data_IF_032866290793
#
_entry.id   IF_032866290793
#
_cell.length_a   1.000
_cell.length_b   1.000
_cell.length_c   1.000
_cell.angle_alpha   90.00
_cell.angle_beta   90.00
_cell.angle_gamma   90.00
#
_symmetry.space_group_name_H-M   'P 1'
#
loop_
_entity.id
_entity.type
_entity.pdbx_description
1 polymer ?
#
# COMPACT_ATOMS: atom_id res chain seq x y z
N UNK A 1 -43.87 -82.02 -9.38
CA UNK A 1 -43.08 -80.59 -8.57
C UNK A 1 -42.70 -79.70 -9.73
N UNK A 2 -43.14 -78.90 -10.27
CA UNK A 2 -44.18 -78.00 -9.90
C UNK A 2 -43.04 -76.86 -10.36
N UNK A 3 -43.27 -76.32 -11.01
CA UNK A 3 -42.35 -75.04 -11.78
C UNK A 3 -42.97 -73.40 -11.38
N UNK A 4 -42.16 -72.59 -10.97
CA UNK A 4 -42.41 -71.10 -11.25
C UNK A 4 -41.86 -70.03 -10.19
N UNK A 5 -40.33 -69.58 -10.81
CA UNK A 5 -40.71 -68.06 -11.14
C UNK A 5 -40.05 -66.89 -10.00
N UNK A 6 -39.26 -66.50 -10.37
CA UNK A 6 -38.94 -64.71 -9.90
C UNK A 6 -39.80 -63.57 -9.44
N UNK A 7 -39.91 -62.56 -8.71
CA UNK A 7 -39.95 -61.48 -9.01
C UNK A 7 -38.81 -60.54 -8.71
N UNK A 8 -38.39 -60.09 -10.12
CA UNK A 8 -37.65 -58.62 -9.75
C UNK A 8 -38.33 -58.10 -8.61
N UNK A 9 -37.30 -57.08 -7.52
CA UNK A 9 -37.58 -56.35 -6.76
C UNK A 9 -36.29 -55.23 -6.37
N UNK A 10 -36.87 -54.30 -7.56
CA UNK A 10 -35.94 -52.64 -7.11
C UNK A 10 -35.81 -52.12 -6.07
N UNK A 11 -34.84 -52.41 -5.24
CA UNK A 11 -34.44 -51.46 -4.20
C UNK A 11 -34.35 -50.22 -4.82
N UNK A 12 -35.08 -48.67 -5.08
CA UNK A 12 -34.65 -47.37 -5.46
C UNK A 12 -35.05 -47.14 -4.07
N UNK A 13 -33.58 -47.02 -3.12
CA UNK A 13 -33.39 -46.33 -1.83
C UNK A 13 -33.44 -44.97 -2.84
N UNK A 14 -34.68 -44.33 -2.33
CA UNK A 14 -34.64 -43.18 -2.51
C UNK A 14 -33.67 -42.40 -1.12
N UNK A 15 -32.48 -42.15 -0.84
CA UNK A 15 -31.71 -41.39 -0.14
C UNK A 15 -32.43 -40.03 0.15
N UNK A 16 -33.60 -39.67 1.25
CA UNK A 16 -33.87 -38.16 1.15
C UNK A 16 -32.80 -37.40 2.07
N UNK A 17 -33.17 -36.70 0.53
CA UNK A 17 -31.69 -35.53 0.58
C UNK A 17 -32.06 -34.44 2.20
N UNK A 18 -31.32 -34.51 2.49
CA UNK A 18 -31.62 -33.79 4.04
C UNK A 18 -31.82 -32.58 3.56
N UNK A 19 -32.96 -31.85 4.45
CA UNK A 19 -33.68 -30.45 3.82
C UNK A 19 -32.52 -29.50 4.38
N UNK A 20 -32.25 -28.84 3.09
CA UNK A 20 -31.61 -27.67 3.13
C UNK A 20 -31.78 -27.01 4.69
N UNK A 21 -30.48 -26.34 5.06
CA UNK A 21 -31.19 -25.48 6.22
C UNK A 21 -31.01 -23.99 5.64
N UNK A 22 -32.18 -23.73 5.59
CA UNK A 22 -32.19 -22.14 5.13
C UNK A 22 -31.69 -21.56 6.12
N UNK A 23 -30.17 -21.02 5.63
CA UNK A 23 -29.47 -20.50 6.77
C UNK A 23 -30.37 -19.14 7.27
N UNK A 24 -30.50 -18.69 8.53
CA UNK A 24 -31.22 -17.03 8.47
C UNK A 24 -30.41 -16.03 7.86
N UNK A 25 -31.07 -14.91 7.51
CA UNK A 25 -30.30 -13.52 6.58
C UNK A 25 -29.25 -13.28 7.24
N UNK A 26 -29.88 -13.01 8.80
CA UNK A 26 -28.53 -12.68 9.72
C UNK A 26 -27.32 -13.07 10.14
N UNK A 27 -26.97 -14.19 9.39
CA UNK A 27 -26.26 -15.25 9.31
C UNK A 27 -25.21 -14.92 8.22
N UNK A 28 -26.22 -14.88 6.95
CA UNK A 28 -25.55 -14.54 5.63
C UNK A 28 -25.13 -12.88 5.89
N UNK A 29 -25.62 -12.21 6.60
CA UNK A 29 -25.20 -10.40 6.56
C UNK A 29 -23.73 -10.63 7.24
N UNK A 30 -23.58 -11.68 8.33
CA UNK A 30 -22.64 -11.45 9.88
C UNK A 30 -21.35 -12.43 8.47
N UNK A 31 -21.63 -13.29 8.02
CA UNK A 31 -20.51 -13.89 7.20
C UNK A 31 -19.96 -12.69 6.40
N UNK A 32 -20.78 -11.93 5.31
CA UNK A 32 -20.50 -11.31 4.26
C UNK A 32 -19.68 -9.98 4.98
N UNK A 33 -20.27 -9.07 6.01
CA UNK A 33 -19.23 -8.07 7.07
C UNK A 33 -18.22 -8.77 7.31
N UNK A 34 -17.77 -9.87 8.00
CA UNK A 34 -16.39 -10.74 8.25
C UNK A 34 -15.63 -11.05 7.14
N UNK A 35 -15.99 -11.02 6.00
CA UNK A 35 -15.12 -11.45 4.51
C UNK A 35 -14.90 -10.04 4.08
N UNK A 36 -15.77 -8.75 4.11
CA UNK A 36 -15.20 -7.34 3.70
C UNK A 36 -14.16 -6.75 4.83
N UNK A 37 -14.50 -7.21 6.10
CA UNK A 37 -13.34 -6.65 7.15
C UNK A 37 -12.08 -7.08 6.53
N UNK A 38 -11.83 -8.19 6.52
CA UNK A 38 -10.48 -8.78 6.12
C UNK A 38 -9.77 -8.48 5.13
N UNK A 39 -10.56 -8.47 4.26
CA UNK A 39 -10.06 -7.80 2.73
C UNK A 39 -9.74 -6.23 2.72
N UNK A 40 -10.70 -5.52 3.51
CA UNK A 40 -10.50 -4.21 3.85
C UNK A 40 -9.46 -3.68 4.73
N UNK A 41 -9.32 -4.30 5.91
CA UNK A 41 -8.27 -4.25 6.88
C UNK A 41 -6.68 -4.45 6.07
N UNK A 42 -6.60 -5.43 5.06
CA UNK A 42 -5.17 -5.89 4.13
C UNK A 42 -5.05 -4.82 3.57
N UNK A 43 -6.40 -4.20 2.60
CA UNK A 43 -5.66 -2.97 2.02
C UNK A 43 -5.38 -1.70 2.74
N UNK A 44 -5.72 -1.71 3.67
CA UNK A 44 -5.72 -0.87 4.61
C UNK A 44 -4.32 -0.44 5.04
N UNK A 45 -3.78 -1.48 5.10
CA UNK A 45 -2.63 -1.87 5.84
C UNK A 45 -1.12 -1.33 4.84
N UNK A 46 -1.37 -1.94 3.55
CA UNK A 46 -0.38 -1.68 2.59
C UNK A 46 -0.38 -0.14 2.39
N UNK A 47 -1.60 0.37 2.56
CA UNK A 47 -2.09 1.84 2.12
C UNK A 47 -1.95 2.57 2.58
N UNK A 48 -2.00 2.78 4.47
CA UNK A 48 -1.28 3.74 5.70
C UNK A 48 -0.14 3.92 5.19
N UNK A 49 0.67 2.69 5.29
CA UNK A 49 2.07 2.24 5.15
C UNK A 49 2.87 3.37 4.40
N UNK A 50 1.77 3.10 3.03
CA UNK A 50 2.74 3.85 2.02
C UNK A 50 2.08 5.74 2.09
N UNK A 51 0.95 5.57 2.36
CA UNK A 51 0.57 7.10 2.31
C UNK A 51 1.29 7.49 3.16
N UNK A 52 1.86 6.99 4.93
CA UNK A 52 2.38 8.03 5.60
C UNK A 52 3.86 8.04 5.48
N UNK A 53 4.60 7.26 4.70
CA UNK A 53 5.83 7.43 4.27
C UNK A 53 6.15 8.32 3.32
N UNK A 54 5.28 8.56 2.36
CA UNK A 54 5.62 9.69 0.98
C UNK A 54 4.91 10.59 1.47
N UNK A 55 3.76 10.50 2.34
CA UNK A 55 3.37 11.59 3.27
C UNK A 55 4.89 12.83 3.93
N UNK A 56 5.54 11.71 5.12
CA UNK A 56 6.38 12.40 5.49
C UNK A 56 7.81 12.73 4.53
N UNK A 57 8.09 12.05 3.37
CA UNK A 57 8.88 12.45 2.45
C UNK A 57 8.65 13.66 2.14
N UNK A 58 7.31 13.95 1.29
CA UNK A 58 6.86 15.14 0.84
C UNK A 58 6.49 16.46 2.21
N UNK A 59 6.45 15.69 3.02
CA UNK A 59 6.42 16.82 4.07
C UNK A 59 8.10 17.71 4.31
N UNK A 60 8.36 16.77 4.38
CA UNK A 60 10.15 17.08 4.35
C UNK A 60 10.70 17.91 3.21
N UNK A 61 10.33 17.28 1.86
CA UNK A 61 10.65 18.45 0.75
C UNK A 61 9.93 19.29 0.52
N UNK A 62 8.66 19.49 0.89
CA UNK A 62 8.08 21.00 0.82
C UNK A 62 8.19 21.82 1.74
N UNK A 63 8.94 21.61 3.20
CA UNK A 63 9.09 22.26 4.43
C UNK A 63 10.28 22.89 4.06
N UNK A 64 11.28 22.40 3.80
CA UNK A 64 12.63 22.73 2.65
C UNK A 64 12.49 23.62 1.41
N UNK A 65 11.57 23.34 0.60
CA UNK A 65 11.17 24.77 -0.64
C UNK A 65 10.42 25.79 0.17
N UNK A 66 9.38 25.68 0.95
CA UNK A 66 9.32 27.34 2.26
C UNK A 66 10.77 27.59 2.43
N UNK A 67 11.30 26.77 3.16
CA UNK A 67 12.24 27.90 3.83
C UNK A 67 14.03 27.95 2.25
N UNK A 68 13.57 27.44 1.67
CA UNK A 68 14.55 27.88 0.50
C UNK A 68 13.82 29.48 -0.15
N UNK A 69 12.56 29.29 -0.30
CA UNK A 69 11.55 30.36 -1.05
C UNK A 69 12.41 31.20 0.07
N UNK A 70 12.15 31.44 1.52
CA UNK A 70 12.31 32.60 2.60
C UNK A 70 14.00 33.09 2.53
N UNK A 71 14.98 31.70 2.13
CA UNK A 71 16.05 32.69 2.15
C UNK A 71 16.69 33.31 1.00
N UNK A 72 16.12 33.03 -0.47
CA UNK A 72 16.15 33.68 -1.82
C UNK A 72 15.75 35.28 -1.76
N UNK A 73 14.79 35.60 -0.76
CA UNK A 73 14.43 36.95 -0.82
C UNK A 73 15.57 37.80 -0.01
N UNK A 74 16.65 37.18 0.68
CA UNK A 74 18.33 37.73 1.05
C UNK A 74 17.72 38.69 2.30
N UNK A 75 16.90 38.50 3.13
CA UNK A 75 16.71 39.27 4.36
C UNK A 75 16.82 38.70 5.53
N UNK A 76 18.07 39.80 6.01
CA UNK A 76 18.61 39.09 7.12
C UNK A 76 17.86 38.56 8.22
N UNK A 77 16.97 38.57 8.34
CA UNK A 77 15.87 38.61 9.65
C UNK A 77 15.11 37.36 9.32
N UNK A 78 14.76 36.95 8.05
CA UNK A 78 13.66 35.65 7.62
C UNK A 78 15.07 34.35 8.12
N UNK A 79 16.65 34.81 7.68
CA UNK A 79 17.07 33.87 7.98
C UNK A 79 17.83 33.29 9.57
N UNK A 80 17.50 34.39 10.23
CA UNK A 80 17.78 35.00 11.62
C UNK A 80 16.28 33.55 12.25
N UNK A 81 15.17 33.93 11.52
CA UNK A 81 13.73 32.85 12.08
C UNK A 81 14.16 31.85 11.81
N UNK A 82 14.69 31.33 10.26
CA UNK A 82 15.09 29.59 10.17
C UNK A 82 15.63 29.10 11.14
N UNK A 83 16.75 29.38 11.57
CA UNK A 83 18.02 29.41 12.16
C UNK A 83 16.94 29.07 13.89
N UNK A 84 16.63 29.91 14.04
CA UNK A 84 15.51 29.27 15.22
C UNK A 84 14.82 28.40 15.32
N UNK A 85 13.96 28.66 14.09
CA UNK A 85 13.36 27.26 13.75
C UNK A 85 13.88 25.88 14.13
N UNK A 86 15.29 25.89 14.10
CA UNK A 86 15.87 24.17 13.84
C UNK A 86 16.47 24.01 12.60
N UNK A 87 16.62 24.78 11.34
CA UNK A 87 17.07 24.62 10.44
C UNK A 87 19.00 25.01 10.67
N UNK A 88 19.54 23.87 10.00
CA UNK A 88 20.97 23.97 9.81
C UNK A 88 21.72 24.70 8.98
N UNK A 89 21.70 26.23 8.85
CA UNK A 89 22.16 26.77 8.13
C UNK A 89 24.01 27.45 8.72
N UNK A 90 24.63 27.16 7.76
CA UNK A 90 26.37 28.55 7.86
C UNK A 90 25.81 29.24 7.43
N UNK A 91 27.50 29.71 7.62
CA UNK A 91 27.58 31.02 7.44
C UNK A 91 27.96 31.50 5.80
N UNK A 92 26.96 31.52 4.87
CA UNK A 92 27.11 31.47 3.38
C UNK A 92 26.47 30.07 2.65
N UNK A 93 25.41 29.60 3.48
CA UNK A 93 24.73 28.47 2.38
C UNK A 93 23.33 29.57 1.99
N UNK A 94 23.17 29.18 0.93
CA UNK A 94 22.82 30.01 -0.02
C UNK A 94 21.14 28.77 -0.15
N UNK A 95 20.64 27.66 0.35
CA UNK A 95 19.77 27.18 0.28
C UNK A 95 19.96 26.06 2.03
N UNK A 96 18.55 25.69 1.79
CA UNK A 96 18.23 24.66 2.92
C UNK A 96 17.88 23.63 2.33
N UNK A 97 19.52 22.33 3.02
CA UNK A 97 19.12 21.04 3.03
C UNK A 97 18.39 20.33 3.91
N UNK A 98 18.07 18.83 3.51
CA UNK A 98 17.75 18.20 4.63
C UNK A 98 19.10 17.68 5.50
N UNK A 99 18.78 18.11 6.94
CA UNK A 99 20.12 17.89 7.87
C UNK A 99 20.36 16.30 7.98
N UNK A 100 21.51 15.84 8.26
CA UNK A 100 21.89 14.26 8.12
C UNK A 100 21.38 13.62 9.10
N UNK A 101 20.60 14.49 10.46
CA UNK A 101 19.12 13.64 11.28
C UNK A 101 17.98 13.39 10.70
N UNK A 102 17.37 14.05 9.41
CA UNK A 102 16.25 14.23 8.67
C UNK A 102 16.45 13.09 7.95
N UNK A 103 17.71 13.44 6.94
CA UNK A 103 17.79 12.56 6.01
C UNK A 103 18.00 10.56 6.78
N UNK A 104 17.94 10.44 7.76
CA UNK A 104 18.45 9.28 8.15
C UNK A 104 16.92 8.71 8.92
N UNK A 105 16.18 9.46 9.62
CA UNK A 105 14.80 9.72 9.88
C UNK A 105 14.01 9.06 8.41
N UNK A 106 14.02 9.97 7.37
CA UNK A 106 13.31 9.47 5.94
C UNK A 106 14.03 7.95 5.16
N UNK A 107 14.98 7.41 5.92
CA UNK A 107 15.60 6.51 5.25
C UNK A 107 15.32 5.40 6.49
N UNK A 108 14.82 5.57 7.68
CA UNK A 108 14.39 4.08 8.44
C UNK A 108 13.03 4.60 7.75
N UNK A 109 12.39 5.60 7.85
CA UNK A 109 10.93 5.69 7.67
C UNK A 109 10.32 4.85 5.98
N UNK A 110 11.21 4.86 5.18
CA UNK A 110 11.10 4.26 4.01
C UNK A 110 11.18 2.79 4.01
N UNK A 111 12.38 2.20 4.83
CA UNK A 111 12.26 0.96 4.98
C UNK A 111 11.43 0.26 6.28
N UNK A 112 11.00 0.73 6.83
CA UNK A 112 9.43 0.54 7.65
C UNK A 112 8.52 0.50 6.57
N UNK A 113 8.14 1.11 5.78
CA UNK A 113 7.25 1.04 4.66
C UNK A 113 7.44 -0.47 3.83
N UNK A 114 8.70 -0.39 3.12
CA UNK A 114 9.15 -1.20 2.26
C UNK A 114 8.50 -2.54 2.86
N UNK A 115 9.11 -3.10 4.41
CA UNK A 115 8.98 -4.33 5.08
C UNK A 115 7.26 -4.56 5.11
N UNK A 116 6.56 -3.12 5.33
CA UNK A 116 5.06 -3.33 5.74
C UNK A 116 4.77 -3.91 4.94
N UNK A 117 5.19 -3.41 3.79
CA UNK A 117 4.31 -3.37 2.26
C UNK A 117 4.77 -5.01 1.62
N UNK A 118 5.76 -5.78 2.28
CA UNK A 118 6.30 -7.11 1.89
C UNK A 118 5.15 -8.01 2.87
N UNK A 119 5.34 -7.95 4.12
CA UNK A 119 4.28 -8.60 4.50
C UNK A 119 3.15 -8.62 4.50
N UNK A 120 2.52 -7.56 4.19
CA UNK A 120 0.97 -7.93 3.85
C UNK A 120 0.66 -7.90 2.31
N UNK A 121 2.04 -7.96 1.63
CA UNK A 121 1.56 -8.80 0.18
C UNK A 121 1.80 -10.38 0.49
N UNK A 122 2.72 -10.91 1.30
CA UNK A 122 2.83 -12.06 1.36
C UNK A 122 1.22 -12.86 1.97
N UNK A 123 1.23 -11.88 2.98
CA UNK A 123 -0.36 -12.10 2.91
C UNK A 123 -1.02 -12.68 2.33
N UNK A 124 -1.34 -11.37 1.41
CA UNK A 124 -2.22 -11.36 0.10
C UNK A 124 -1.82 -13.00 -0.68
N UNK A 125 -0.89 -13.10 -1.01
CA UNK A 125 -0.46 -14.50 -1.45
C UNK A 125 -0.81 -15.97 -1.04
N UNK A 126 -1.12 -15.20 0.61
CA UNK A 126 -1.41 -16.89 1.18
C UNK A 126 -3.12 -16.39 1.06
N UNK A 127 -3.90 -15.64 1.03
CA UNK A 127 -5.21 -15.22 0.95
C UNK A 127 -5.63 -16.07 -0.64
N UNK A 128 -5.12 -15.71 -1.81
CA UNK A 128 -5.66 -15.93 -2.90
C UNK A 128 -4.77 -17.09 -3.54
N UNK A 129 -4.42 -18.06 -2.22
CA UNK A 129 -3.73 -19.41 -2.83
C UNK A 129 -3.63 -20.19 -3.73
N UNK A 130 -5.72 -20.55 -3.40
CA UNK A 130 -6.54 -21.34 -4.22
C UNK A 130 -6.65 -20.72 -5.54
N UNK A 131 -6.51 -19.84 -5.52
CA UNK A 131 -6.93 -18.72 -6.84
C UNK A 131 -6.06 -18.73 -7.99
N UNK A 132 -4.79 -18.62 -7.57
CA UNK A 132 -3.37 -18.62 -8.32
C UNK A 132 -3.24 -20.44 -8.31
N UNK A 133 -3.22 -21.32 -7.64
CA UNK A 133 -3.18 -22.99 -8.02
C UNK A 133 -4.37 -23.03 -9.14
N UNK A 134 -5.34 -22.55 -9.05
CA UNK A 134 -6.31 -23.01 -9.94
C UNK A 134 -6.38 -22.29 -11.24
N UNK A 135 -5.22 -20.97 -11.61
CA UNK A 135 -4.97 -20.45 -12.54
C UNK A 135 -3.76 -21.07 -13.61
N UNK A 136 -2.98 -21.38 -12.77
CA UNK A 136 -1.93 -22.56 -13.01
C UNK A 136 -2.30 -23.52 -13.17
N UNK A 137 -3.21 -24.98 -12.81
CA UNK A 137 -3.96 -25.42 -13.70
C UNK A 137 -4.35 -25.84 -14.87
N UNK A 138 -5.30 -23.83 -15.11
CA UNK A 138 -5.59 -23.86 -16.30
C UNK A 138 -4.54 -23.73 -17.58
N UNK A 139 -3.11 -23.78 -16.94
CA UNK A 139 -2.43 -23.38 -17.98
C UNK A 139 -1.43 -21.86 -18.13
N UNK A 140 -1.96 -20.77 -16.85
CA UNK A 140 -1.19 -19.60 -16.78
C UNK A 140 0.23 -19.94 -16.30
N UNK A 141 0.99 -19.12 -16.99
CA UNK A 141 2.19 -18.60 -16.89
C UNK A 141 2.84 -18.14 -15.49
N UNK A 142 3.65 -18.58 -15.28
CA UNK A 142 4.76 -17.82 -13.98
C UNK A 142 4.82 -16.13 -14.30
N UNK A 143 5.31 -16.14 -15.17
CA UNK A 143 5.16 -14.63 -15.75
C UNK A 143 3.66 -13.40 -15.73
N UNK A 144 2.93 -14.44 -16.18
CA UNK A 144 1.47 -14.00 -16.00
C UNK A 144 1.20 -13.46 -14.43
N UNK A 145 1.21 -14.35 -13.78
CA UNK A 145 1.29 -13.90 -12.08
C UNK A 145 2.02 -13.16 -11.84
N UNK A 146 3.23 -13.02 -12.14
CA UNK A 146 3.97 -11.95 -11.70
C UNK A 146 3.57 -10.44 -12.34
N UNK A 147 3.05 -10.37 -13.67
CA UNK A 147 2.54 -9.40 -14.31
C UNK A 147 1.31 -8.93 -13.32
N UNK A 148 0.56 -10.10 -12.74
CA UNK A 148 -1.08 -9.56 -12.07
C UNK A 148 -0.56 -8.72 -10.72
N UNK A 149 0.63 -9.18 -9.98
CA UNK A 149 0.64 -8.81 -8.95
C UNK A 149 1.49 -7.11 -9.11
N UNK A 150 2.32 -7.02 -10.20
CA UNK A 150 2.93 -5.71 -10.38
C UNK A 150 2.04 -4.84 -10.67
N UNK A 151 1.41 -4.97 -11.68
CA UNK A 151 -0.08 -4.42 -11.94
C UNK A 151 -0.71 -3.93 -10.81
N UNK A 152 -1.21 -4.64 -9.60
CA UNK A 152 -1.64 -4.38 -8.96
C UNK A 152 -0.94 -3.24 -7.77
N UNK A 153 0.34 -3.72 -7.66
CA UNK A 153 1.05 -2.97 -6.61
C UNK A 153 1.56 -1.52 -7.27
N UNK A 154 1.44 -1.08 -8.76
CA UNK A 154 1.50 -0.53 -9.19
C UNK A 154 0.42 0.32 -9.00
N UNK A 155 -1.17 0.10 -9.22
CA UNK A 155 -2.32 0.47 -8.92
C UNK A 155 -2.30 1.03 -7.35
N UNK A 156 -1.99 0.56 -6.82
CA UNK A 156 -1.80 1.31 -5.08
C UNK A 156 -0.37 1.71 -4.96
N UNK A 157 0.31 1.61 -5.36
CA UNK A 157 1.40 2.51 -5.45
C UNK A 157 1.28 3.82 -5.87
N UNK A 158 0.83 4.38 -6.83
CA UNK A 158 0.40 5.65 -7.78
C UNK A 158 -0.58 6.12 -6.80
N UNK A 159 -2.10 4.84 -6.83
CA UNK A 159 -2.44 5.72 -5.74
C UNK A 159 -2.46 6.47 -4.50
N UNK A 160 -1.69 5.39 -3.28
CA UNK A 160 -1.55 5.90 -2.29
C UNK A 160 0.10 6.79 -2.69
N UNK A 161 0.77 6.93 -3.34
CA UNK A 161 1.70 7.72 -3.42
C UNK A 161 1.62 9.24 -3.43
N UNK A 162 0.51 8.95 -4.53
CA UNK A 162 -0.48 10.41 -4.64
C UNK A 162 -0.98 11.27 -3.77
N UNK A 163 -1.77 10.40 -3.53
CA UNK A 163 -2.35 10.58 -2.15
C UNK A 163 -1.60 11.28 -0.73
N UNK A 164 -0.52 10.11 -0.51
CA UNK A 164 0.34 10.33 0.27
C UNK A 164 1.18 11.75 0.01
N UNK A 165 1.72 12.13 -0.92
CA UNK A 165 2.28 13.20 -0.96
C UNK A 165 1.97 14.45 -1.41
N UNK A 166 0.43 14.70 -1.69
CA UNK A 166 -0.46 15.22 -1.26
C UNK A 166 -0.80 16.44 0.15
N UNK A 167 -1.18 15.11 0.64
CA UNK A 167 -1.61 14.93 2.28
C UNK A 167 0.08 15.81 3.04
N UNK A 168 1.02 15.27 2.49
CA UNK A 168 2.43 15.70 3.15
C UNK A 168 2.66 17.42 2.81
N UNK A 169 2.62 17.56 1.65
CA UNK A 169 2.71 18.96 0.90
C UNK A 169 2.32 19.76 1.80
N UNK A 170 0.12 19.45 1.62
CA UNK A 170 -0.73 20.16 2.90
C UNK A 170 -0.67 20.23 4.01
N UNK A 171 0.09 19.52 4.55
CA UNK A 171 0.43 19.88 6.11
C UNK A 171 1.56 20.44 6.00
N UNK A 172 2.38 20.10 5.29
CA UNK A 172 3.72 20.93 5.43
C UNK A 172 3.21 22.68 5.23
N UNK A 173 2.84 22.78 4.23
CA UNK A 173 2.39 24.28 3.96
C UNK A 173 1.62 24.95 4.96
N UNK A 174 0.36 23.99 5.56
CA UNK A 174 -0.08 24.25 7.05
C UNK A 174 0.82 24.94 8.12
N UNK A 175 1.74 23.91 7.91
CA UNK A 175 3.18 23.72 9.55
C UNK A 175 3.88 25.35 9.43
N UNK A 176 4.08 25.29 8.14
CA UNK A 176 4.77 26.73 7.40
C UNK A 176 4.12 28.19 7.61
N UNK A 177 2.82 27.88 7.16
CA UNK A 177 1.78 29.41 7.86
C UNK A 177 1.83 29.69 8.99
N UNK A 178 1.79 28.19 9.92
CA UNK A 178 1.45 28.35 11.40
C UNK A 178 2.58 29.07 12.08
N UNK A 179 3.84 28.77 11.40
CA UNK A 179 5.44 28.68 12.16
C UNK A 179 5.49 30.54 11.85
N UNK A 180 5.42 30.71 10.19
CA UNK A 180 5.89 31.86 9.45
C UNK A 180 4.76 32.91 9.15
N UNK A 181 3.91 32.73 9.01
CA UNK A 181 3.08 33.40 8.58
C UNK A 181 2.82 33.53 7.38
N UNK A 182 2.05 34.90 6.65
CA UNK A 182 1.85 35.06 5.72
C UNK A 182 3.28 35.03 4.77
N UNK A 183 4.51 35.10 5.05
CA UNK A 183 5.69 35.36 4.16
C UNK A 183 5.88 34.17 3.76
N UNK A 184 5.84 32.80 4.89
CA UNK A 184 5.87 31.54 3.97
C UNK A 184 5.43 31.20 2.89
N UNK A 185 3.68 31.58 2.83
CA UNK A 185 3.36 31.74 1.47
C UNK A 185 3.87 32.22 0.27
N UNK A 186 4.27 34.08 0.66
CA UNK A 186 4.68 34.15 -0.42
C UNK A 186 5.71 34.14 -1.27
N UNK A 187 6.79 33.35 -0.30
CA UNK A 187 8.32 33.41 -0.55
C UNK A 187 8.33 32.17 -1.71
N UNK A 188 7.19 31.39 -1.46
CA UNK A 188 7.64 29.61 -1.87
C UNK A 188 7.66 30.13 -3.65
N UNK A 189 8.76 29.17 -4.20
CA UNK A 189 8.23 28.67 -5.12
C UNK A 189 7.71 27.35 -5.51
N UNK A 190 6.03 27.91 -6.22
CA UNK A 190 5.54 26.38 -6.33
C UNK A 190 6.06 25.67 -7.63
N UNK A 191 6.91 25.55 -8.90
CA UNK A 191 7.68 24.90 -8.69
C UNK A 191 8.01 24.05 -8.43
N UNK A 192 9.23 24.24 -7.57
CA UNK A 192 10.00 23.67 -6.68
C UNK A 192 9.26 22.17 -5.55
N UNK A 193 7.89 23.22 -5.29
CA UNK A 193 7.01 22.24 -4.48
C UNK A 193 6.46 21.29 -5.62
N UNK A 194 5.68 21.48 -6.68
CA UNK A 194 5.46 20.39 -7.59
C UNK A 194 6.21 19.50 -7.74
N UNK A 195 7.82 20.11 -7.72
CA UNK A 195 9.03 18.71 -7.96
C UNK A 195 9.29 17.76 -7.04
N UNK A 196 8.61 18.36 -5.47
CA UNK A 196 9.06 17.72 -4.66
C UNK A 196 7.82 16.83 -4.42
N UNK A 197 6.37 16.69 -4.85
CA UNK A 197 5.39 15.88 -4.93
C UNK A 197 5.77 15.22 -5.94
N UNK A 198 6.03 15.64 -6.83
CA UNK A 198 6.63 14.58 -7.84
C UNK A 198 7.45 13.40 -7.71
N UNK A 199 8.70 13.91 -6.87
CA UNK A 199 9.98 13.12 -6.75
C UNK A 199 8.93 12.07 -5.12
N UNK A 200 8.33 12.62 -4.63
CA UNK A 200 7.74 11.79 -3.86
C UNK A 200 6.80 11.01 -3.94
N UNK A 201 5.80 11.08 -4.77
CA UNK A 201 5.32 9.65 -5.62
C UNK A 201 6.07 9.32 -6.68
N UNK A 202 6.89 9.90 -7.16
CA UNK A 202 7.75 8.99 -7.57
C UNK A 202 8.70 7.77 -6.72
N UNK A 203 9.25 7.47 -5.50
CA UNK A 203 9.75 7.53 -4.95
C UNK A 203 8.64 6.38 -3.92
N UNK A 204 7.43 6.79 -3.70
CA UNK A 204 6.61 5.96 -3.56
C UNK A 204 6.21 4.75 -4.46
N UNK A 205 5.57 5.22 -5.62
CA UNK A 205 5.59 4.09 -6.34
C UNK A 205 6.71 3.08 -6.74
N UNK A 206 8.05 3.46 -6.43
CA UNK A 206 9.28 2.79 -6.76
C UNK A 206 9.32 1.57 -5.27
N UNK A 207 8.93 1.87 -4.28
CA UNK A 207 9.06 1.22 -2.87
C UNK A 207 7.28 -0.18 -2.91
N UNK A 208 6.89 0.83 -3.63
CA UNK A 208 5.13 -0.16 -4.10
C UNK A 208 5.83 -1.40 -4.44
N UNK A 209 6.59 -0.94 -5.91
CA UNK A 209 7.11 -2.04 -6.73
C UNK A 209 8.17 -3.13 -6.22
N UNK A 210 9.05 -2.41 -5.19
CA UNK A 210 10.17 -2.50 -5.00
C UNK A 210 9.88 -3.90 -3.90
N UNK A 211 8.68 -3.18 -2.64
CA UNK A 211 7.91 -4.01 -1.90
C UNK A 211 7.03 -5.27 -2.19
N UNK A 212 6.75 -5.59 -3.45
CA UNK A 212 6.07 -6.28 -4.22
C UNK A 212 6.55 -7.63 -4.80
N UNK A 213 8.23 -7.53 -5.04
CA UNK A 213 8.85 -8.09 -5.84
C UNK A 213 8.91 -9.86 -5.29
N UNK A 214 9.57 -9.59 -3.79
CA UNK A 214 9.81 -10.98 -3.80
C UNK A 214 8.57 -11.91 -3.38
N UNK A 215 7.04 -11.32 -2.86
CA UNK A 215 6.12 -11.61 -2.56
C UNK A 215 5.41 -12.49 -3.93
N UNK A 216 5.50 -11.20 -5.35
CA UNK A 216 5.38 -11.91 -6.02
C UNK A 216 5.69 -12.97 -6.54
N UNK A 217 7.50 -13.18 -6.87
CA UNK A 217 8.07 -14.24 -7.14
C UNK A 217 7.51 -15.80 -6.39
N UNK A 218 7.47 -15.34 -5.20
CA UNK A 218 7.24 -16.63 -4.31
C UNK A 218 5.35 -16.94 -4.75
N UNK A 219 4.29 -16.19 -5.14
CA UNK A 219 3.41 -16.48 -5.89
C UNK A 219 3.50 -17.13 -7.26
N UNK A 220 4.15 -16.70 -7.75
CA UNK A 220 4.62 -17.33 -9.01
C UNK A 220 5.14 -18.72 -9.35
N UNK A 221 5.74 -19.07 -7.75
CA UNK A 221 6.29 -20.16 -8.28
C UNK A 221 5.03 -21.14 -7.22
N UNK A 222 4.48 -20.97 -6.94
CA UNK A 222 3.78 -22.26 -6.14
C UNK A 222 3.05 -22.95 -6.65
N UNK A 223 3.10 -23.84 -6.65
CA UNK A 223 2.73 -25.22 -6.92
C UNK A 223 1.18 -25.59 -6.57
N UNK A 224 0.61 -25.91 -8.33
CA UNK A 224 -0.87 -26.20 -8.14
C UNK A 224 -1.54 -27.55 -6.80
N UNK A 225 -0.34 -28.16 -6.88
CA UNK A 225 -1.09 -29.48 -5.97
C UNK A 225 -0.78 -29.34 -4.58
N UNK A 226 0.42 -28.08 -4.11
CA UNK A 226 -0.15 -27.74 -2.58
C UNK A 226 -1.93 -26.90 -2.30
N UNK A 227 -1.65 -26.23 -3.92
CA UNK A 227 -2.88 -25.16 -3.42
C UNK A 227 -3.98 -26.28 -3.06
N UNK A 228 -4.15 -27.51 -3.78
CA UNK A 228 -5.31 -28.33 -3.35
C UNK A 228 -5.08 -29.17 -2.10
N UNK A 229 -4.12 -28.52 -1.48
CA UNK A 229 -4.46 -30.26 0.01
C UNK A 229 -4.29 -29.05 1.17
N UNK A 230 -4.11 -27.96 0.81
CA UNK A 230 -4.77 -26.96 1.81
C UNK A 230 -5.27 -27.38 3.13
N UNK A 231 -6.73 -28.02 2.40
CA UNK A 231 -8.00 -27.97 3.08
C UNK A 231 -8.37 -30.20 3.60
N UNK A 232 -7.56 -31.02 3.24
CA UNK A 232 -7.29 -32.02 4.29
C UNK A 232 -7.05 -31.61 5.51
#
# INVERSE_FOLDING_TARGET
>A
MGAKTTPSGSKTGSEQVQRQVKLPFMKSLEISIKSIKVRFFRSLITTLSLVLAVSFLSFIGVSNDVANGMLDTREPELRRMLIRSGYDLEPGDTSVGSSPKQRWLVILSLLVCVVGIVNAQLMAVTERFREIGTMKCLGALDRFILRLFFLEAGMQGLAGASIGALLGAIFSLFSGWARFGSVAIAAISWNEVVVSIAVATAVGCLLSLLGVFYPALVAARMQPVEAMRVEQ
#
